data_IF_561841196926
#
_entry.id   IF_561841196926
#
_cell.length_a   1.000
_cell.length_b   1.000
_cell.length_c   1.000
_cell.angle_alpha   90.00
_cell.angle_beta   90.00
_cell.angle_gamma   90.00
#
_symmetry.space_group_name_H-M   'P 1'
#
loop_
_entity.id
_entity.type
_entity.pdbx_description
1 polymer ?
#
# COMPACT_ATOMS: atom_id res chain seq x y z
N UNK A 1 57.68 -45.91 -17.40
CA UNK A 1 55.80 -45.84 -17.49
C UNK A 1 56.46 -44.30 -17.11
N UNK A 2 55.95 -43.00 -17.75
CA UNK A 2 56.01 -41.52 -17.19
C UNK A 2 54.86 -40.93 -16.16
N UNK A 3 55.18 -41.30 -15.15
CA UNK A 3 54.63 -40.41 -13.97
C UNK A 3 53.45 -39.51 -14.11
N UNK A 4 52.04 -39.52 -14.29
CA UNK A 4 50.92 -38.55 -14.81
C UNK A 4 50.98 -37.59 -13.47
N UNK A 5 51.67 -36.41 -13.54
CA UNK A 5 51.45 -35.21 -13.02
C UNK A 5 50.24 -34.39 -13.61
N UNK A 6 48.76 -34.00 -12.13
CA UNK A 6 47.87 -33.10 -12.51
C UNK A 6 47.96 -32.07 -12.98
N UNK A 7 47.01 -31.53 -13.52
CA UNK A 7 46.70 -30.16 -13.53
C UNK A 7 46.75 -29.33 -12.58
N UNK A 8 48.13 -27.66 -12.28
CA UNK A 8 48.12 -27.22 -11.31
C UNK A 8 46.67 -26.39 -11.37
N UNK A 9 46.12 -26.41 -10.02
CA UNK A 9 44.54 -25.93 -9.70
C UNK A 9 44.56 -24.72 -10.15
N UNK A 10 44.02 -23.84 -11.15
CA UNK A 10 43.70 -22.54 -11.29
C UNK A 10 43.15 -22.05 -10.51
N UNK A 11 43.79 -21.56 -9.20
CA UNK A 11 43.26 -20.90 -8.33
C UNK A 11 42.24 -19.83 -8.43
N UNK A 12 40.83 -20.23 -8.27
CA UNK A 12 40.22 -19.13 -9.14
C UNK A 12 39.94 -17.74 -7.78
N UNK A 13 40.68 -16.42 -8.68
CA UNK A 13 40.43 -15.60 -7.55
C UNK A 13 39.09 -15.40 -6.98
N UNK A 14 39.30 -15.23 -5.47
CA UNK A 14 37.61 -14.87 -5.00
C UNK A 14 37.11 -14.35 -5.50
N UNK A 15 36.05 -14.62 -5.98
CA UNK A 15 34.63 -13.39 -6.32
C UNK A 15 34.46 -12.75 -4.99
N UNK A 16 34.93 -11.65 -5.12
CA UNK A 16 34.05 -10.65 -3.74
C UNK A 16 33.23 -10.05 -4.74
N UNK A 17 32.22 -10.66 -4.48
CA UNK A 17 30.68 -10.69 -4.51
C UNK A 17 30.95 -9.34 -3.27
N UNK A 18 30.96 -7.90 -4.41
CA UNK A 18 29.83 -6.56 -3.96
C UNK A 18 29.19 -6.56 -4.13
N UNK A 19 28.10 -7.66 -3.11
CA UNK A 19 26.88 -7.20 -3.37
C UNK A 19 26.77 -5.95 -2.31
N UNK A 20 26.19 -4.77 -2.89
CA UNK A 20 26.08 -3.90 -2.39
C UNK A 20 24.53 -3.69 -2.70
N UNK A 21 23.56 -4.34 -1.79
CA UNK A 21 22.60 -4.43 -1.90
C UNK A 21 21.73 -3.10 -1.67
N UNK A 22 21.11 -3.33 -3.22
CA UNK A 22 20.27 -1.96 -3.37
C UNK A 22 19.23 -1.50 -2.50
N UNK A 23 19.26 -0.26 -2.23
CA UNK A 23 18.58 0.27 -1.24
C UNK A 23 17.41 0.06 -1.64
N UNK A 24 16.30 -0.58 -0.73
CA UNK A 24 14.79 -0.48 -0.88
C UNK A 24 14.19 0.37 -0.81
N UNK A 25 12.75 -0.53 -1.55
CA UNK A 25 12.27 0.96 -1.98
C UNK A 25 10.74 0.16 -1.53
N UNK A 26 10.05 1.34 -0.37
CA UNK A 26 8.89 1.17 0.11
C UNK A 26 7.59 1.60 0.27
N UNK A 27 7.10 0.94 -0.41
CA UNK A 27 5.32 1.45 -0.90
C UNK A 27 3.95 1.85 -0.17
N UNK A 28 4.11 2.90 0.77
CA UNK A 28 3.25 2.97 1.74
C UNK A 28 1.83 2.53 0.81
N UNK A 29 1.10 1.06 1.06
CA UNK A 29 0.26 1.16 0.85
C UNK A 29 -1.29 1.41 1.03
N UNK A 30 -1.82 2.21 0.61
CA UNK A 30 -3.42 2.84 1.21
C UNK A 30 -4.51 2.44 0.82
N UNK A 31 -4.61 1.16 0.48
CA UNK A 31 -5.83 0.73 -0.46
C UNK A 31 -6.55 1.41 -1.66
N UNK A 32 -6.13 2.49 -2.02
CA UNK A 32 -6.87 3.17 -3.08
C UNK A 32 -6.32 3.59 -3.97
N UNK A 33 -6.62 4.15 -5.10
CA UNK A 33 -6.64 3.93 -6.31
C UNK A 33 -4.98 4.67 -6.60
N UNK A 34 -4.32 5.52 -5.69
CA UNK A 34 -2.96 6.36 -6.15
C UNK A 34 -1.78 5.69 -6.08
N UNK A 35 -2.06 4.81 -4.73
CA UNK A 35 -1.13 3.08 -4.55
C UNK A 35 -1.20 2.39 -5.44
N UNK A 36 -2.37 2.43 -5.73
CA UNK A 36 -3.05 0.70 -6.85
C UNK A 36 -2.11 1.27 -7.62
N UNK A 37 -2.23 2.16 -8.75
CA UNK A 37 -1.87 2.41 -9.38
C UNK A 37 -0.39 2.63 -9.72
N UNK A 38 0.61 3.32 -9.08
CA UNK A 38 2.05 3.11 -8.49
C UNK A 38 2.32 1.34 -8.10
N UNK A 39 1.68 0.85 -7.47
CA UNK A 39 1.58 -0.89 -7.56
C UNK A 39 1.96 -1.19 -9.00
N UNK A 40 0.81 -0.65 -9.98
CA UNK A 40 0.58 -1.38 -10.65
C UNK A 40 2.10 -1.36 -12.32
N UNK A 41 2.35 -0.09 -11.82
CA UNK A 41 3.30 0.36 -12.89
C UNK A 41 4.32 -0.40 -12.42
N UNK A 42 4.94 -0.11 -10.80
CA UNK A 42 5.82 -0.98 -10.89
C UNK A 42 5.86 -2.57 -11.22
N UNK A 43 4.54 -3.66 -11.01
CA UNK A 43 4.43 -4.59 -11.71
C UNK A 43 4.97 -5.14 -12.98
N UNK A 44 4.06 -3.95 -13.33
CA UNK A 44 4.40 -3.99 -15.17
C UNK A 44 5.86 -3.89 -15.96
N UNK A 45 6.72 -2.73 -15.43
CA UNK A 45 8.09 -2.31 -15.61
C UNK A 45 8.59 -2.06 -14.17
N UNK A 46 9.36 -2.96 -14.27
CA UNK A 46 10.03 -2.79 -12.63
C UNK A 46 11.44 -1.74 -13.11
N UNK A 47 11.77 -1.88 -14.27
CA UNK A 47 12.88 -1.34 -14.24
C UNK A 47 13.08 0.13 -14.70
N UNK A 48 11.80 0.39 -15.48
CA UNK A 48 11.57 2.19 -15.92
C UNK A 48 11.45 2.81 -14.52
N UNK A 49 10.91 2.43 -12.86
CA UNK A 49 11.08 2.48 -11.89
C UNK A 49 12.18 2.71 -10.89
N UNK A 50 13.09 1.96 -11.62
CA UNK A 50 14.59 1.95 -11.18
C UNK A 50 14.84 0.36 -9.72
N UNK A 51 13.45 -0.07 -10.31
CA UNK A 51 13.24 -0.90 -9.15
C UNK A 51 14.43 -2.31 -9.57
N UNK A 52 14.47 -3.60 -8.94
CA UNK A 52 15.22 -4.71 -9.58
C UNK A 52 14.07 -5.54 -10.51
N UNK A 53 14.39 -6.03 -11.15
CA UNK A 53 14.05 -6.82 -12.20
C UNK A 53 12.49 -8.06 -11.55
N UNK A 54 12.91 -8.31 -10.47
CA UNK A 54 12.25 -9.29 -9.49
C UNK A 54 11.79 -8.80 -8.46
N UNK A 55 12.12 -7.41 -8.35
CA UNK A 55 10.89 -6.87 -6.95
C UNK A 55 12.01 -7.31 -5.79
N UNK A 56 12.99 -7.91 -5.82
CA UNK A 56 13.28 -7.94 -4.06
C UNK A 56 13.73 -6.54 -3.66
N UNK A 57 14.12 -5.64 -4.06
CA UNK A 57 13.85 -4.54 -3.81
C UNK A 57 12.78 -3.53 -3.12
N UNK A 58 11.70 -4.27 -3.94
CA UNK A 58 10.54 -3.72 -2.96
C UNK A 58 9.69 -4.22 -1.99
N UNK A 59 9.45 -3.16 -1.15
CA UNK A 59 8.48 -3.95 -0.30
C UNK A 59 6.87 -2.65 0.22
N UNK A 60 5.69 -3.65 -0.10
CA UNK A 60 4.79 -2.78 0.45
C UNK A 60 4.46 -3.17 1.55
N UNK A 61 4.17 -1.50 2.30
CA UNK A 61 3.97 -1.58 3.55
C UNK A 61 2.37 -1.59 3.97
N UNK A 62 1.67 -2.18 4.45
CA UNK A 62 0.03 -1.63 4.58
C UNK A 62 0.02 -1.67 6.24
N UNK A 63 -1.09 -0.24 6.54
CA UNK A 63 -1.30 -0.29 8.07
C UNK A 63 -2.79 -0.20 8.57
N UNK A 64 -2.84 -1.65 9.06
CA UNK A 64 -4.24 -2.08 9.12
C UNK A 64 -5.07 -1.35 10.14
N UNK A 65 -5.84 -0.62 10.36
CA UNK A 65 -6.61 0.47 10.51
C UNK A 65 -7.76 -0.16 11.77
N UNK A 66 -8.08 -1.30 11.26
CA UNK A 66 -9.56 -2.04 11.86
C UNK A 66 -10.96 -1.55 12.02
N UNK A 67 -10.75 -0.78 11.13
CA UNK A 67 -12.10 -0.02 10.08
C UNK A 67 -12.12 0.59 8.50
N UNK A 68 -11.41 -0.27 7.74
CA UNK A 68 -11.72 -0.25 6.50
C UNK A 68 -12.67 -0.87 5.95
N UNK A 69 -12.94 -0.40 4.73
CA UNK A 69 -14.46 -0.63 4.47
C UNK A 69 -14.56 -2.61 3.56
N UNK A 70 -15.05 -3.39 3.80
CA UNK A 70 -15.10 -4.70 3.35
C UNK A 70 -15.54 -4.24 1.58
N UNK A 71 -15.86 -3.75 0.99
CA UNK A 71 -15.34 -3.60 -0.73
C UNK A 71 -13.91 -3.10 -0.47
N UNK A 72 -12.83 -2.16 0.18
CA UNK A 72 -11.67 -2.10 -0.25
C UNK A 72 -10.82 -3.44 -0.06
N UNK A 73 -11.26 -4.09 0.97
CA UNK A 73 -10.47 -5.50 1.03
C UNK A 73 -10.82 -6.71 0.35
N UNK A 74 -12.07 -6.68 -0.27
CA UNK A 74 -12.56 -7.17 -1.12
C UNK A 74 -12.07 -6.86 -2.89
N UNK A 75 -11.45 -5.50 -2.65
CA UNK A 75 -10.89 -5.08 -4.08
C UNK A 75 -9.45 -5.73 -3.98
N UNK A 76 -8.78 -5.95 -3.10
CA UNK A 76 -7.35 -5.94 -2.81
C UNK A 76 -7.39 -7.58 -2.83
N UNK A 77 -7.67 -8.09 -2.40
CA UNK A 77 -7.87 -9.73 -2.31
C UNK A 77 -8.20 -10.26 -3.67
N UNK A 78 -8.97 -10.02 -4.54
CA UNK A 78 -9.46 -9.87 -5.81
C UNK A 78 -8.63 -9.64 -6.61
N UNK A 79 -7.94 -8.65 -6.61
CA UNK A 79 -6.83 -8.08 -7.85
C UNK A 79 -5.36 -7.54 -7.42
N UNK A 80 -5.26 -7.17 -6.21
CA UNK A 80 -3.80 -6.62 -5.80
C UNK A 80 -3.37 -7.57 -5.43
N UNK A 81 -3.67 -8.71 -4.14
CA UNK A 81 -3.35 -9.86 -3.61
C UNK A 81 -2.60 -11.14 -4.34
N UNK A 82 -3.33 -11.24 -5.60
CA UNK A 82 -3.28 -12.73 -6.40
C UNK A 82 -1.89 -11.95 -6.96
N UNK A 83 -1.50 -11.02 -7.73
CA UNK A 83 -0.21 -10.14 -8.46
C UNK A 83 0.63 -9.43 -7.89
N UNK A 84 0.72 -9.43 -6.35
CA UNK A 84 1.98 -9.45 -5.27
C UNK A 84 2.44 -10.88 -5.01
N UNK A 85 1.64 -11.66 -5.10
CA UNK A 85 1.46 -13.40 -5.09
C UNK A 85 2.73 -14.32 -6.20
N UNK A 86 2.39 -13.49 -7.31
CA UNK A 86 2.39 -14.02 -8.72
C UNK A 86 3.97 -13.13 -9.32
N UNK A 87 4.34 -11.91 -8.57
CA UNK A 87 5.39 -11.17 -8.68
C UNK A 87 6.46 -11.66 -7.52
N UNK A 88 6.11 -12.53 -6.36
CA UNK A 88 6.74 -12.82 -5.23
C UNK A 88 7.27 -11.51 -4.41
N UNK A 89 6.20 -10.64 -4.69
CA UNK A 89 6.40 -9.30 -3.52
C UNK A 89 6.16 -8.91 -1.79
N UNK A 90 7.20 -8.65 -1.25
CA UNK A 90 6.99 -8.74 -0.02
C UNK A 90 5.97 -7.28 0.60
N UNK A 91 4.91 -8.46 1.70
CA UNK A 91 3.42 -7.28 1.65
C UNK A 91 4.01 -7.61 3.13
N UNK A 92 4.12 -6.44 3.99
CA UNK A 92 4.12 -6.65 5.23
C UNK A 92 2.60 -5.67 6.26
N UNK A 93 1.94 -6.26 6.74
CA UNK A 93 0.88 -5.08 6.98
C UNK A 93 1.09 -4.78 8.63
N UNK A 94 1.10 -4.27 9.14
CA UNK A 94 1.27 -3.68 10.42
C UNK A 94 0.21 -3.13 10.98
N UNK A 95 -0.44 -3.32 12.16
CA UNK A 95 -1.01 -2.47 13.34
C UNK A 95 -0.56 -2.12 14.55
N UNK A 96 -1.30 -1.28 15.28
CA UNK A 96 -0.78 -0.76 16.46
C UNK A 96 -1.16 -1.72 17.35
N UNK A 97 -0.37 -2.14 18.18
CA UNK A 97 -0.18 -3.46 19.61
C UNK A 97 -1.80 -2.55 20.47
N UNK A 98 -1.70 -1.93 20.48
CA UNK A 98 -2.56 -1.16 21.79
C UNK A 98 -2.98 0.37 21.61
N UNK A 99 -3.34 0.47 22.88
CA UNK A 99 -3.77 1.68 22.93
C UNK A 99 -2.60 2.83 22.95
N UNK A 100 -1.38 2.88 24.11
CA UNK A 100 -0.74 3.80 24.37
C UNK A 100 0.89 3.33 23.08
N UNK A 101 1.57 4.63 23.11
CA UNK A 101 2.60 4.21 22.24
C UNK A 101 3.75 3.55 22.57
N UNK A 102 3.98 3.15 23.83
CA UNK A 102 4.49 2.33 24.54
C UNK A 102 4.42 0.64 23.90
N UNK A 103 3.16 0.77 23.71
CA UNK A 103 2.82 -1.13 23.49
C UNK A 103 3.24 -1.35 22.23
N UNK A 104 3.82 -0.30 21.06
CA UNK A 104 4.59 -0.32 20.20
C UNK A 104 3.40 -0.76 18.80
N UNK A 105 3.75 -1.22 17.44
CA UNK A 105 3.83 -1.54 16.21
C UNK A 105 3.38 -3.08 16.56
N UNK A 106 2.94 -4.22 15.58
CA UNK A 106 2.72 -5.66 15.67
C UNK A 106 2.60 -5.59 14.26
N UNK A 107 3.58 -6.95 13.84
CA UNK A 107 3.36 -7.47 12.58
C UNK A 107 2.40 -8.67 12.43
N UNK A 108 1.16 -7.67 11.80
CA UNK A 108 -0.02 -9.16 11.73
C UNK A 108 0.76 -10.39 10.78
N UNK A 109 1.14 -9.86 9.65
CA UNK A 109 1.48 -10.62 8.39
C UNK A 109 2.71 -10.03 7.51
N UNK A 110 3.55 -10.86 7.21
CA UNK A 110 5.15 -10.57 6.99
C UNK A 110 5.11 -11.77 5.63
N UNK A 111 4.57 -11.27 4.37
CA UNK A 111 5.06 -12.46 3.34
C UNK A 111 5.11 -12.02 1.70
N UNK A 112 5.79 -12.65 1.08
CA UNK A 112 6.05 -12.59 -0.08
C UNK A 112 4.80 -13.55 -1.00
N UNK A 113 4.02 -14.00 -0.08
CA UNK A 113 2.86 -15.14 -0.82
C UNK A 113 1.44 -14.84 0.59
N UNK A 114 1.03 -13.54 0.09
CA UNK A 114 0.12 -12.62 1.24
C UNK A 114 -1.81 -13.78 0.63
N UNK A 115 -2.44 -13.85 1.62
CA UNK A 115 -3.24 -14.16 1.27
C UNK A 115 -4.58 -13.08 1.67
N UNK A 116 -4.42 -12.79 2.38
CA UNK A 116 -5.60 -11.90 2.58
C UNK A 116 -4.90 -10.54 3.24
N UNK A 117 -5.68 -9.46 3.60
CA UNK A 117 -5.83 -8.45 4.50
C UNK A 117 -6.30 -8.58 5.71
N UNK A 118 -6.02 -8.53 6.65
CA UNK A 118 -6.79 -9.04 7.89
C UNK A 118 -7.48 -7.51 8.02
N UNK A 119 -8.81 -7.44 8.50
CA UNK A 119 -9.91 -6.88 8.63
C UNK A 119 -9.53 -5.68 9.96
N UNK A 120 -8.42 -6.50 11.29
CA UNK A 120 -8.15 -5.46 12.08
C UNK A 120 -6.70 -6.43 13.13
N UNK A 121 -6.69 -4.89 13.65
CA UNK A 121 -5.24 -5.80 14.52
C UNK A 121 -5.91 -5.30 16.11
N UNK A 122 -4.92 -5.82 16.93
CA UNK A 122 -5.56 -5.54 18.27
C UNK A 122 -6.12 -4.11 18.73
N UNK A 123 -5.72 -3.17 18.41
CA UNK A 123 -6.13 -1.62 18.90
C UNK A 123 -6.75 -0.78 17.71
N UNK A 124 -8.07 -1.21 16.91
CA UNK A 124 -8.66 -0.28 16.13
C UNK A 124 -8.89 1.40 16.38
N UNK A 125 -8.92 2.34 14.77
CA UNK A 125 -9.13 3.36 15.17
C UNK A 125 -10.73 3.62 15.77
N UNK A 126 -11.72 2.68 15.76
CA UNK A 126 -13.11 2.40 16.00
C UNK A 126 -13.03 2.78 17.54
N UNK A 127 -11.97 1.89 18.29
CA UNK A 127 -12.15 1.81 19.76
C UNK A 127 -10.70 2.40 20.56
N UNK A 128 -9.90 3.65 19.87
CA UNK A 128 -9.55 4.85 20.12
C UNK A 128 -10.57 5.86 20.44
N UNK A 129 -11.81 6.17 19.30
CA UNK A 129 -12.23 6.94 19.23
C UNK A 129 -13.38 6.56 19.80
N UNK A 130 -14.55 5.33 20.36
CA UNK A 130 -15.27 4.96 21.59
C UNK A 130 -14.37 5.63 22.41
N UNK A 131 -13.11 5.20 23.05
CA UNK A 131 -12.55 5.15 24.41
C UNK A 131 -12.16 6.87 24.81
N UNK A 132 -12.03 7.66 23.59
CA UNK A 132 -12.34 8.89 24.02
C UNK A 132 -13.34 9.56 23.64
N UNK A 133 -14.47 9.24 23.51
CA UNK A 133 -15.50 9.47 23.73
C UNK A 133 -15.63 10.72 22.00
N UNK A 134 -15.07 10.09 21.09
CA UNK A 134 -15.54 10.73 20.02
C UNK A 134 -15.82 9.90 18.91
N UNK A 135 -16.16 11.05 18.24
CA UNK A 135 -16.40 9.87 16.44
C UNK A 135 -15.02 10.87 15.81
N UNK A 136 -14.41 9.85 14.39
CA UNK A 136 -13.90 10.46 13.57
C UNK A 136 -14.22 11.59 12.72
N UNK A 137 -12.94 12.82 13.27
CA UNK A 137 -13.95 14.45 13.48
C UNK A 137 -12.37 14.54 12.51
N UNK A 138 -12.39 15.89 11.37
CA UNK A 138 -11.40 16.59 10.63
C UNK A 138 -11.70 17.59 11.71
N UNK A 139 -10.78 17.46 12.78
CA UNK A 139 -10.69 18.66 13.73
C UNK A 139 -9.83 19.67 13.47
N UNK A 140 -10.03 20.73 13.31
CA UNK A 140 -9.13 21.87 12.44
C UNK A 140 -8.06 21.87 11.41
N UNK A 141 -8.88 20.89 10.37
CA UNK A 141 -8.14 20.07 9.20
C UNK A 141 -7.02 19.57 9.66
N UNK A 142 -6.30 19.09 10.61
CA UNK A 142 -5.51 18.29 11.14
C UNK A 142 -5.99 16.66 11.14
N UNK A 143 -5.61 15.86 10.31
CA UNK A 143 -5.23 14.17 10.25
C UNK A 143 -4.85 13.26 11.35
N UNK A 144 -5.17 13.67 12.78
CA UNK A 144 -4.89 12.67 13.75
C UNK A 144 -4.94 11.83 13.55
N UNK A 145 -6.33 11.50 13.69
CA UNK A 145 -6.40 9.64 13.49
C UNK A 145 -5.17 9.11 12.27
N UNK A 146 -5.35 9.55 11.07
CA UNK A 146 -4.57 9.27 9.77
C UNK A 146 -3.03 9.78 10.39
N UNK A 147 -2.47 10.42 11.24
CA UNK A 147 -1.07 10.38 11.91
C UNK A 147 -0.91 9.54 12.71
N UNK A 148 -2.07 9.17 13.80
CA UNK A 148 -1.50 8.09 14.51
C UNK A 148 -1.48 6.57 14.02
N UNK A 149 -2.57 6.22 12.96
CA UNK A 149 -2.77 4.82 12.97
C UNK A 149 -1.95 4.61 11.65
N UNK A 150 -1.55 5.44 10.73
CA UNK A 150 -0.95 4.96 10.06
C UNK A 150 0.61 5.77 9.71
N UNK A 151 0.50 6.94 9.69
CA UNK A 151 2.22 7.72 9.67
C UNK A 151 2.80 7.15 10.96
N UNK A 152 2.76 7.02 11.88
CA UNK A 152 3.32 6.57 13.55
C UNK A 152 3.80 4.94 12.89
N UNK A 153 2.40 4.41 12.74
CA UNK A 153 2.79 3.10 12.84
C UNK A 153 4.04 2.44 11.75
N UNK A 154 3.47 2.97 10.45
CA UNK A 154 4.65 2.89 9.13
C UNK A 154 5.97 3.60 10.19
N UNK A 155 5.81 4.47 9.86
CA UNK A 155 7.65 5.00 11.04
C UNK A 155 8.15 4.55 11.88
N UNK A 156 7.51 3.78 12.81
CA UNK A 156 8.06 2.87 13.80
C UNK A 156 8.14 1.67 13.43
N UNK A 157 7.42 0.75 12.57
CA UNK A 157 7.83 -0.69 11.52
C UNK A 157 9.45 -0.07 10.68
N UNK A 158 9.03 0.88 10.30
CA UNK A 158 10.42 1.32 9.49
C UNK A 158 11.71 1.36 9.75
N UNK A 159 11.30 1.85 11.45
CA UNK A 159 12.69 2.43 11.88
C UNK A 159 13.37 0.37 12.82
N UNK A 160 12.16 -0.44 12.73
CA UNK A 160 12.83 -1.52 13.23
C UNK A 160 13.13 -2.06 12.05
N UNK A 161 12.89 -1.93 11.12
CA UNK A 161 12.74 -3.09 9.90
C UNK A 161 14.47 -2.34 9.51
N UNK A 162 14.94 -0.82 9.35
CA UNK A 162 15.59 -0.88 8.47
C UNK A 162 17.31 -0.51 9.56
N UNK A 163 16.83 0.31 10.36
CA UNK A 163 17.57 0.73 11.40
C UNK A 163 18.50 1.94 11.10
N UNK A 164 19.60 1.46 11.09
CA UNK A 164 20.76 2.47 10.23
C UNK A 164 20.15 2.90 9.12
N UNK A 165 19.88 1.76 8.29
CA UNK A 165 19.89 1.92 6.95
C UNK A 165 18.60 3.03 6.30
N UNK A 166 19.05 3.68 4.81
CA UNK A 166 18.69 4.21 4.21
C UNK A 166 17.46 3.76 3.42
N UNK A 167 15.78 3.76 3.45
CA UNK A 167 15.29 3.73 2.52
C UNK A 167 14.49 4.42 1.56
N UNK A 168 13.82 4.24 0.59
CA UNK A 168 13.30 4.98 -0.45
C UNK A 168 11.84 5.10 -0.32
N UNK A 169 10.99 6.18 0.40
CA UNK A 169 9.74 5.42 0.76
C UNK A 169 8.52 6.28 -0.49
N UNK A 170 7.58 5.20 -0.93
CA UNK A 170 6.83 5.66 -2.10
C UNK A 170 5.43 6.04 -1.45
N UNK A 171 5.05 7.96 -1.30
CA UNK A 171 3.78 7.81 -1.21
C UNK A 171 2.89 8.27 -2.72
N UNK A 172 1.92 7.67 -2.74
CA UNK A 172 0.63 7.77 -3.49
C UNK A 172 0.06 9.27 -3.52
N UNK A 173 0.61 10.35 -3.70
CA UNK A 173 -0.12 11.66 -3.85
C UNK A 173 0.31 11.96 -5.38
N UNK A 174 -1.38 12.04 -6.04
CA UNK A 174 -1.34 12.93 -7.21
C UNK A 174 -0.86 13.86 -7.50
N UNK A 175 -0.80 14.38 -8.45
CA UNK A 175 -0.57 15.76 -9.12
C UNK A 175 -1.44 16.78 -8.40
N UNK A 176 -2.73 16.89 -8.68
CA UNK A 176 -3.71 18.01 -7.81
C UNK A 176 -2.92 17.82 -6.43
N UNK A 177 -2.00 16.96 -5.67
CA UNK A 177 -1.89 17.06 -4.16
C UNK A 177 -0.31 17.19 -3.51
N UNK A 178 0.45 18.06 -4.53
CA UNK A 178 1.61 18.37 -4.22
C UNK A 178 1.69 19.27 -3.41
N UNK A 179 0.98 20.04 -3.23
CA UNK A 179 1.19 21.05 -1.33
C UNK A 179 0.93 20.15 -0.30
N UNK A 180 0.57 18.13 -0.43
CA UNK A 180 1.08 17.43 0.40
C UNK A 180 2.43 16.96 0.45
N UNK A 181 2.78 16.57 -1.05
CA UNK A 181 3.84 16.09 -1.01
C UNK A 181 5.33 17.20 -0.40
N UNK A 182 5.00 18.38 -0.83
CA UNK A 182 5.90 19.59 -0.29
C UNK A 182 5.81 19.32 0.94
N UNK A 183 4.65 19.00 1.83
CA UNK A 183 4.67 19.33 3.19
C UNK A 183 5.39 18.03 3.50
N UNK A 184 5.40 16.73 3.40
CA UNK A 184 6.35 15.66 3.68
C UNK A 184 7.62 15.70 3.58
N UNK A 185 7.59 16.27 2.36
CA UNK A 185 9.07 16.77 1.86
C UNK A 185 10.18 17.39 3.01
N UNK A 186 9.28 18.58 3.50
CA UNK A 186 9.65 19.33 4.48
C UNK A 186 10.03 18.64 5.67
N UNK A 187 8.97 17.96 6.12
CA UNK A 187 9.16 17.15 7.22
C UNK A 187 9.91 16.02 7.20
N UNK A 188 10.48 15.28 6.37
CA UNK A 188 11.09 14.20 5.86
C UNK A 188 12.66 15.14 6.40
N UNK A 189 12.54 15.95 5.40
CA UNK A 189 13.87 16.55 5.17
C UNK A 189 14.21 17.29 6.97
N UNK A 190 13.64 17.31 7.70
CA UNK A 190 13.59 18.03 9.53
C UNK A 190 14.21 16.64 10.30
N UNK A 191 13.71 15.60 9.69
CA UNK A 191 13.85 14.69 10.77
C UNK A 191 15.14 13.76 9.63
N UNK A 192 15.77 13.89 8.92
CA UNK A 192 16.62 13.65 8.38
C UNK A 192 17.97 14.21 9.01
N UNK A 193 17.81 15.60 9.14
CA UNK A 193 18.71 16.76 9.41
C UNK A 193 18.74 16.57 11.26
N UNK A 194 17.81 16.02 11.81
CA UNK A 194 17.97 15.94 13.42
C UNK A 194 18.60 14.20 13.58
N UNK A 195 18.39 13.45 13.02
CA UNK A 195 19.21 12.48 13.06
C UNK A 195 20.62 12.28 12.32
N UNK A 196 21.07 13.53 11.88
CA UNK A 196 22.31 13.50 11.56
C UNK A 196 22.57 12.43 10.24
N UNK A 197 21.71 12.30 9.09
CA UNK A 197 21.44 11.04 8.34
C UNK A 197 20.40 11.01 7.37
N UNK A 198 20.48 10.87 6.02
CA UNK A 198 18.81 10.53 5.31
C UNK A 198 18.84 9.33 5.92
N UNK A 199 17.84 9.14 6.61
CA UNK A 199 16.64 7.91 7.41
C UNK A 199 15.67 7.48 6.19
N UNK A 200 15.14 8.60 5.22
CA UNK A 200 14.45 7.93 4.12
C UNK A 200 14.11 8.98 2.94
N UNK A 201 14.19 9.04 1.80
CA UNK A 201 14.12 9.72 0.83
C UNK A 201 12.27 9.17 0.34
N UNK A 202 11.60 10.40 0.37
CA UNK A 202 10.11 10.47 -0.37
C UNK A 202 10.27 10.53 -1.27
N UNK A 203 9.45 9.92 -2.29
CA UNK A 203 9.14 9.56 -3.64
C UNK A 203 7.99 9.74 -4.00
N UNK A 204 7.75 10.49 -5.25
CA UNK A 204 6.27 10.52 -5.63
C UNK A 204 5.74 10.76 -7.14
N UNK A 205 6.18 9.35 -7.44
CA UNK A 205 6.27 8.72 -8.95
C UNK A 205 4.85 9.42 -9.43
N UNK A 206 3.12 9.56 -8.96
CA UNK A 206 2.19 9.97 -9.92
C UNK A 206 2.67 11.81 -9.97
N UNK A 207 3.12 12.53 -8.87
CA UNK A 207 3.31 13.67 -9.14
C UNK A 207 4.68 14.01 -10.25
N UNK A 208 5.36 12.88 -10.22
CA UNK A 208 6.56 13.19 -11.23
C UNK A 208 6.31 13.25 -12.63
N UNK A 209 5.09 11.62 -12.94
CA UNK A 209 4.44 11.80 -14.31
C UNK A 209 3.22 12.49 -14.54
N UNK A 210 2.99 13.52 -13.36
CA UNK A 210 1.92 14.93 -13.74
C UNK A 210 0.56 13.99 -13.56
N UNK A 211 0.53 12.96 -13.35
CA UNK A 211 -0.58 12.00 -13.37
C UNK A 211 -1.90 12.80 -12.67
N UNK A 212 -2.98 12.94 -12.95
CA UNK A 212 -4.01 13.65 -12.17
C UNK A 212 -4.86 12.12 -11.82
N UNK A 213 -5.91 12.31 -10.75
CA UNK A 213 -7.08 12.11 -10.28
C UNK A 213 -7.29 10.82 -11.89
N UNK A 214 -7.88 11.83 -13.06
CA UNK A 214 -8.68 10.81 -13.78
C UNK A 214 -7.69 9.64 -14.60
N UNK A 215 -6.10 10.42 -14.56
CA UNK A 215 -5.36 9.36 -15.44
C UNK A 215 -4.75 8.12 -14.23
N UNK A 216 -4.67 8.33 -12.69
CA UNK A 216 -4.51 7.53 -11.97
C UNK A 216 -5.59 6.13 -11.95
N UNK A 217 -6.67 6.68 -12.36
CA UNK A 217 -8.28 5.85 -12.51
C UNK A 217 -8.44 5.14 -12.96
N UNK A 218 -7.78 5.86 -14.61
CA UNK A 218 -7.92 4.95 -15.65
C UNK A 218 -7.31 3.59 -15.11
N UNK A 219 -5.83 3.98 -14.87
CA UNK A 219 -5.00 2.44 -15.36
C UNK A 219 -5.84 1.58 -13.55
N UNK A 220 -5.91 1.89 -12.98
CA UNK A 220 -6.81 0.63 -11.90
C UNK A 220 -7.94 0.31 -13.00
N UNK A 221 -8.92 1.04 -13.49
CA UNK A 221 -9.99 0.58 -14.41
C UNK A 221 -9.56 -0.55 -15.40
N UNK A 222 -8.58 -0.28 -16.23
CA UNK A 222 -7.86 -0.36 -17.12
C UNK A 222 -7.35 -2.34 -16.87
N UNK A 223 -6.65 -2.20 -15.82
CA UNK A 223 -6.42 -3.05 -15.11
C UNK A 223 -7.47 -4.28 -14.79
N UNK A 224 -8.34 -3.36 -13.97
CA UNK A 224 -9.89 -4.52 -13.37
C UNK A 224 -10.49 -4.83 -14.31
N UNK A 225 -10.42 -4.33 -15.57
CA UNK A 225 -11.49 -4.68 -16.88
C UNK A 225 -10.38 -5.81 -17.63
N UNK A 226 -9.32 -5.76 -17.63
CA UNK A 226 -8.49 -6.60 -18.60
C UNK A 226 -8.81 -8.37 -17.29
N UNK A 227 -8.47 -7.90 -15.70
CA UNK A 227 -8.96 -9.08 -15.27
C UNK A 227 -10.14 -10.07 -15.31
N UNK A 228 -10.95 -9.24 -15.36
CA UNK A 228 -12.63 -9.54 -15.86
C UNK A 228 -12.69 -10.29 -16.90
N UNK A 229 -11.75 -9.94 -18.02
CA UNK A 229 -11.85 -10.78 -19.73
C UNK A 229 -11.15 -12.16 -19.25
N UNK A 230 -10.19 -12.08 -18.31
CA UNK A 230 -9.24 -13.17 -18.27
C UNK A 230 -9.78 -14.58 -17.53
N UNK A 231 -9.80 -15.65 -18.37
CA UNK A 231 -10.16 -16.88 -18.46
C UNK A 231 -10.70 -17.17 -16.77
N UNK A 232 -8.81 -17.17 -16.45
CA UNK A 232 -8.87 -17.97 -14.55
C UNK A 232 -9.67 -16.90 -13.53
N UNK A 233 -10.28 -15.36 -14.33
CA UNK A 233 -10.93 -14.73 -13.50
C UNK A 233 -12.50 -14.86 -13.36
N UNK A 234 -12.90 -16.24 -14.34
CA UNK A 234 -14.35 -16.89 -14.76
C UNK A 234 -15.09 -17.73 -13.73
N UNK A 235 -14.00 -18.01 -13.32
CA UNK A 235 -14.21 -19.01 -11.93
C UNK A 235 -14.11 -18.60 -10.52
N UNK A 236 -14.16 -17.58 -10.00
CA UNK A 236 -14.85 -16.45 -8.99
C UNK A 236 -16.09 -16.23 -8.89
N UNK A 237 -16.87 -17.43 -7.61
CA UNK A 237 -18.45 -17.18 -7.59
C UNK A 237 -18.94 -15.56 -7.80
N UNK A 238 -19.16 -15.42 -9.28
CA UNK A 238 -20.03 -13.87 -9.25
C UNK A 238 -21.44 -13.61 -7.66
N UNK A 239 -20.79 -12.75 -7.15
CA UNK A 239 -21.94 -12.16 -6.03
C UNK A 239 -23.05 -11.54 -6.02
N UNK A 240 -23.94 -12.17 -6.15
CA UNK A 240 -25.33 -12.42 -6.45
C UNK A 240 -26.42 -12.38 -7.90
N UNK A 241 -26.44 -12.73 -8.33
CA UNK A 241 -27.94 -13.21 -8.73
C UNK A 241 -28.91 -13.61 -7.88
N UNK A 242 -29.84 -12.97 -7.32
CA UNK A 242 -30.93 -13.68 -6.50
C UNK A 242 -32.03 -14.20 -7.42
N UNK A 243 -32.64 -15.51 -7.56
CA UNK A 243 -33.79 -15.49 -8.02
C UNK A 243 -35.03 -14.45 -7.69
N UNK A 244 -36.08 -14.78 -8.94
CA UNK A 244 -36.66 -13.78 -8.90
C UNK A 244 -38.16 -14.45 -7.73
N UNK A 245 -38.73 -13.83 -6.58
CA UNK A 245 -39.83 -14.31 -6.01
C UNK A 245 -41.20 -13.83 -6.75
N UNK A 246 -42.05 -14.63 -6.75
CA UNK A 246 -43.13 -14.56 -7.83
C UNK A 246 -44.73 -14.09 -6.54
N UNK A 247 -44.69 -12.83 -6.92
CA UNK A 247 -46.09 -12.62 -6.18
C UNK A 247 -46.13 -12.22 -5.10
N UNK A 248 -46.71 -11.01 -4.07
CA UNK A 248 -48.12 -10.23 -5.37
C UNK A 248 -48.02 -8.99 -4.73
N UNK A 249 -48.36 -8.29 -5.46
CA UNK A 249 -48.88 -6.24 -5.55
C UNK A 249 -49.89 -6.35 -3.97
N UNK A 250 -49.30 -4.72 -3.12
CA UNK A 250 -50.01 -4.34 -2.45
C UNK A 250 -49.59 -2.89 -2.34
N UNK A 251 -50.12 -2.23 -3.23
CA UNK A 251 -48.82 -1.00 -3.12
C UNK A 251 -49.32 0.34 -1.92
N UNK A 252 -48.25 1.21 -1.80
CA UNK A 252 -48.37 2.65 -1.14
C UNK A 252 -47.73 3.29 -1.89
N UNK A 253 -47.86 4.19 -2.22
CA UNK A 253 -47.12 5.32 -3.17
C UNK A 253 -45.86 5.61 -2.90
N UNK A 254 -44.64 6.23 -3.74
CA UNK A 254 -44.07 7.62 -4.43
C UNK A 254 -43.14 8.17 -3.58
N UNK A 255 -41.98 8.37 -3.32
CA UNK A 255 -41.09 9.26 -4.13
C UNK A 255 -39.50 8.99 -4.29
N UNK A 256 -38.82 9.38 -5.04
CA UNK A 256 -37.89 9.27 -6.25
C UNK A 256 -36.99 9.21 -5.57
N UNK A 257 -36.41 7.86 -5.65
CA UNK A 257 -34.85 7.69 -5.42
C UNK A 257 -33.89 7.87 -6.29
N UNK A 258 -33.04 8.84 -6.25
CA UNK A 258 -31.66 9.32 -6.89
C UNK A 258 -30.45 8.02 -6.11
N UNK A 259 -30.01 7.45 -6.72
CA UNK A 259 -28.82 6.87 -6.39
C UNK A 259 -27.78 7.81 -5.66
N UNK A 260 -26.84 7.21 -4.36
CA UNK A 260 -26.14 7.91 -3.55
C UNK A 260 -24.91 8.12 -4.54
N UNK A 261 -24.49 8.78 -4.98
CA UNK A 261 -23.07 9.25 -5.31
C UNK A 261 -22.40 8.75 -4.80
N UNK A 262 -20.93 8.26 -5.00
CA UNK A 262 -19.52 8.15 -4.24
C UNK A 262 -19.44 8.96 -3.58
N UNK A 263 -19.18 9.38 -2.03
CA UNK A 263 -18.64 10.10 -1.50
C UNK A 263 -17.56 9.87 -1.40
N UNK A 264 -16.42 10.59 -2.79
CA UNK A 264 -15.15 10.65 -2.69
C UNK A 264 -14.69 12.08 -1.49
N UNK A 265 -14.07 11.76 -0.48
CA UNK A 265 -13.61 12.63 0.44
C UNK A 265 -12.62 13.49 0.24
N UNK A 266 -12.87 14.45 -0.94
CA UNK A 266 -11.90 15.15 -1.95
C UNK A 266 -12.38 16.16 -2.56
N UNK A 267 -13.37 17.04 -2.07
CA UNK A 267 -14.04 18.15 -3.23
C UNK A 267 -15.16 19.05 -2.48
N UNK A 268 -14.10 20.10 -1.53
CA UNK A 268 -14.90 21.46 -1.57
C UNK A 268 -13.96 22.51 -1.37
N UNK A 269 -13.78 23.87 -1.75
CA UNK A 269 -12.73 24.97 -1.29
C UNK A 269 -12.97 25.89 -0.67
N UNK A 270 -12.41 26.46 0.00
CA UNK A 270 -12.99 27.49 1.27
C UNK A 270 -12.65 28.98 0.94
N UNK A 271 -13.25 29.80 1.33
CA UNK A 271 -12.30 31.36 1.60
C UNK A 271 -11.50 31.43 2.24
#
# INVERSE_FOLDING_TARGET
MPAYAPPAQLAAAPVTDTFRPKRATVLSYGLGADSTAILLMYLADPTAHGLEPDLSDLIVVYAVTGDEWEDSLSYCDRLVLPLLRERRVRLVQVCRAGKTDAEGVLVLDDSRTPQRIPQAGLWRLSDELRAAGTVPMLASGQRRCSIRFKGWVLDHWAAAEFGATSYRRVIGYHYDEMGRAEKDSKIQRKHNTEAGRTICEPHYPLILAKMKRAAVEAIVYEQTARRSKSPTARSAPSAGSAPPATGTRSGCANTRTSPPTSCSWSSCPRP
#
